data_IF_431606220835
#
_entry.id   IF_431606220835
#
_cell.length_a   1.000
_cell.length_b   1.000
_cell.length_c   1.000
_cell.angle_alpha   90.00
_cell.angle_beta   90.00
_cell.angle_gamma   90.00
#
_symmetry.space_group_name_H-M   'P 1'
#
loop_
_entity.id
_entity.type
_entity.pdbx_description
1 polymer ?
#
# COMPACT_ATOMS: atom_id res chain seq x y z
N UNK A 1 23.27 23.49 11.11
CA UNK A 1 22.37 22.82 9.71
C UNK A 1 23.04 21.64 9.65
N UNK A 2 22.48 20.77 9.89
CA UNK A 2 23.29 19.35 9.78
C UNK A 2 22.36 19.23 8.75
N UNK A 3 22.68 18.80 7.42
CA UNK A 3 21.83 18.20 6.59
C UNK A 3 21.65 16.81 6.90
N UNK A 4 20.28 16.48 6.86
CA UNK A 4 20.44 14.70 7.33
C UNK A 4 19.90 14.39 5.98
N UNK A 5 20.76 13.80 5.16
CA UNK A 5 21.26 13.08 4.27
C UNK A 5 19.96 12.14 3.91
N UNK A 6 18.55 12.43 2.74
CA UNK A 6 17.62 11.57 2.75
C UNK A 6 18.74 10.46 2.48
N UNK A 7 17.72 9.35 3.23
CA UNK A 7 18.33 7.99 3.59
C UNK A 7 18.26 7.40 2.57
N UNK A 8 19.69 6.66 1.51
CA UNK A 8 19.28 5.75 0.65
C UNK A 8 18.53 5.04 0.35
N UNK A 9 17.22 4.12 -0.11
CA UNK A 9 17.28 3.12 0.00
C UNK A 9 18.13 2.17 -0.48
N UNK A 10 18.28 0.96 0.30
CA UNK A 10 18.88 -0.97 0.09
C UNK A 10 18.37 -1.35 -0.87
N UNK A 11 19.52 -2.23 -1.69
CA UNK A 11 19.39 -3.18 -2.48
C UNK A 11 18.97 -4.67 -1.47
N UNK A 12 17.64 -5.30 -1.79
CA UNK A 12 17.69 -6.52 -1.35
C UNK A 12 17.14 -7.71 -2.62
N UNK A 13 18.19 -8.34 -2.79
CA UNK A 13 17.51 -9.09 -3.74
C UNK A 13 17.07 -10.72 -2.92
N UNK A 14 15.63 -10.42 -3.52
CA UNK A 14 14.70 -11.71 -2.58
C UNK A 14 15.04 -12.92 -3.98
N UNK A 15 15.22 -14.43 -3.39
CA UNK A 15 15.52 -15.25 -4.60
C UNK A 15 16.41 -14.77 -6.20
N UNK A 16 15.89 -13.90 -7.04
CA UNK A 16 16.52 -13.73 -8.04
C UNK A 16 15.47 -12.02 -8.50
N UNK A 17 14.87 -11.85 -7.50
CA UNK A 17 14.25 -10.36 -8.02
C UNK A 17 15.23 -9.69 -7.15
N UNK A 18 15.91 -8.25 -7.47
CA UNK A 18 16.25 -6.74 -6.83
C UNK A 18 15.40 -5.97 -6.21
N UNK A 19 15.23 -5.85 -5.14
CA UNK A 19 14.09 -4.67 -4.83
C UNK A 19 15.45 -3.80 -4.11
N UNK A 20 14.10 -2.76 -4.42
CA UNK A 20 14.45 -1.19 -3.89
C UNK A 20 13.99 -1.34 -2.77
N UNK A 21 14.48 -1.03 -1.64
CA UNK A 21 13.37 -1.05 0.32
C UNK A 21 14.53 0.03 0.98
N UNK A 22 12.89 0.47 1.31
CA UNK A 22 13.56 1.73 2.64
C UNK A 22 13.26 0.94 4.20
N UNK A 23 14.88 1.29 4.71
CA UNK A 23 14.82 0.70 5.71
C UNK A 23 15.44 1.42 6.65
N UNK A 24 14.17 1.75 7.92
CA UNK A 24 14.58 3.07 8.66
C UNK A 24 14.31 1.95 10.07
N UNK A 25 14.80 3.04 11.56
CA UNK A 25 14.46 2.63 12.94
C UNK A 25 14.99 1.20 13.24
N UNK A 26 14.50 0.84 14.63
CA UNK A 26 15.11 -0.48 15.22
C UNK A 26 13.54 -1.04 16.18
N UNK A 27 13.83 -1.88 16.36
CA UNK A 27 12.18 -2.45 17.38
C UNK A 27 11.80 -3.28 16.34
N UNK A 28 10.54 -3.63 16.51
CA UNK A 28 9.36 -4.52 15.93
C UNK A 28 9.33 -4.32 14.58
N UNK A 29 9.61 -5.44 13.64
CA UNK A 29 9.49 -5.30 12.45
C UNK A 29 7.77 -5.15 11.66
N UNK A 30 7.57 -3.97 11.07
CA UNK A 30 6.80 -3.35 10.24
C UNK A 30 6.97 -3.22 9.10
N UNK A 31 6.42 -4.01 8.06
CA UNK A 31 6.22 -3.90 6.46
C UNK A 31 5.22 -2.84 5.85
N UNK A 32 6.04 -2.39 5.29
CA UNK A 32 5.15 -1.35 4.50
C UNK A 32 4.79 -1.51 3.01
N UNK A 33 3.90 -1.89 2.45
CA UNK A 33 3.09 -2.00 0.87
C UNK A 33 2.84 -0.69 0.21
N UNK A 34 3.67 -0.03 -0.73
CA UNK A 34 2.61 1.26 -1.10
C UNK A 34 1.57 1.02 -2.05
N UNK A 35 1.11 2.01 -1.70
CA UNK A 35 -0.21 1.84 -2.98
C UNK A 35 -0.04 2.58 -4.84
N UNK A 36 -0.45 3.27 -5.54
CA UNK A 36 -0.01 3.77 -6.98
C UNK A 36 1.34 4.42 -6.61
N UNK A 37 1.57 5.56 -5.65
CA UNK A 37 2.69 6.56 -5.97
C UNK A 37 3.67 5.78 -5.61
N UNK A 38 4.80 6.23 -6.50
CA UNK A 38 6.08 5.74 -5.27
C UNK A 38 6.58 5.62 -4.27
N UNK A 39 7.57 5.10 -3.84
CA UNK A 39 7.61 5.16 -2.46
C UNK A 39 8.90 6.52 -2.43
N UNK A 40 8.41 7.44 -1.85
CA UNK A 40 9.13 8.11 -1.35
C UNK A 40 9.60 7.54 -0.02
N UNK A 41 10.97 7.42 -0.01
CA UNK A 41 12.13 6.90 1.06
C UNK A 41 12.46 8.19 2.36
N UNK A 42 11.61 9.57 2.10
CA UNK A 42 11.73 10.24 3.01
C UNK A 42 10.61 10.91 3.64
N UNK A 43 9.51 10.07 3.29
CA UNK A 43 7.90 10.03 3.51
C UNK A 43 7.47 9.79 5.53
N UNK A 44 7.32 11.75 5.72
CA UNK A 44 6.72 11.67 7.01
C UNK A 44 5.94 10.48 7.68
N UNK A 45 5.76 9.69 6.79
CA UNK A 45 4.43 8.63 7.36
C UNK A 45 5.60 7.50 8.00
N UNK A 46 6.96 6.85 7.02
CA UNK A 46 7.88 5.75 7.37
C UNK A 46 8.58 6.51 8.36
N UNK A 47 9.10 7.80 8.75
CA UNK A 47 10.11 8.56 9.56
C UNK A 47 8.95 8.72 10.63
N UNK A 48 7.56 8.77 10.75
CA UNK A 48 6.87 8.37 12.25
C UNK A 48 6.82 7.34 12.99
N UNK A 49 6.70 6.18 11.68
CA UNK A 49 6.96 5.25 12.24
C UNK A 49 8.37 4.43 12.71
N UNK A 50 9.19 4.59 12.12
CA UNK A 50 10.51 4.33 12.52
C UNK A 50 11.06 5.01 13.41
N UNK A 51 10.05 5.75 14.40
CA UNK A 51 10.61 6.27 15.68
C UNK A 51 10.85 5.06 16.69
N UNK A 52 10.05 4.14 16.59
CA UNK A 52 9.81 3.16 17.81
C UNK A 52 9.84 1.44 16.85
N UNK A 53 9.55 1.37 15.69
CA UNK A 53 9.72 0.04 15.09
C UNK A 53 11.40 0.41 13.98
N UNK A 54 11.35 -1.00 13.71
CA UNK A 54 12.08 -1.53 12.36
C UNK A 54 11.48 -1.49 10.93
N UNK A 55 11.47 -0.15 10.51
CA UNK A 55 10.22 0.09 8.96
C UNK A 55 11.00 -0.51 7.89
N UNK A 56 10.23 -1.90 6.90
CA UNK A 56 10.63 -2.50 5.83
C UNK A 56 10.12 -1.75 4.84
N UNK A 57 10.39 -0.84 3.85
CA UNK A 57 9.27 -0.60 2.60
C UNK A 57 9.85 -0.79 1.38
N UNK A 58 9.16 -2.21 1.11
CA UNK A 58 10.09 -2.53 -0.53
C UNK A 58 9.31 -1.53 -2.16
N UNK A 59 9.84 -0.84 -2.68
CA UNK A 59 9.39 -0.62 -3.90
C UNK A 59 8.72 -2.05 -4.38
N UNK A 60 7.58 -1.93 -5.30
CA UNK A 60 6.88 -3.16 -5.71
C UNK A 60 7.70 -3.70 -7.25
N UNK A 61 7.97 -4.49 -7.81
CA UNK A 61 8.62 -4.93 -9.05
C UNK A 61 8.08 -4.29 -10.50
N UNK A 62 9.21 -3.15 -10.51
CA UNK A 62 8.76 -2.60 -11.64
C UNK A 62 8.47 -1.02 -11.02
N UNK A 63 8.11 -0.85 -9.79
CA UNK A 63 8.25 1.18 -9.29
C UNK A 63 9.93 0.93 -8.55
N UNK A 64 10.23 2.38 -8.52
CA UNK A 64 11.13 3.00 -7.83
C UNK A 64 12.23 2.12 -8.82
N UNK A 65 13.41 1.73 -8.30
CA UNK A 65 14.73 0.97 -9.33
C UNK A 65 14.52 -0.58 -8.52
N UNK A 66 13.49 -0.97 -8.41
CA UNK A 66 13.30 -2.81 -8.07
C UNK A 66 12.73 -3.01 -9.55
N UNK A 67 13.67 -4.45 -9.63
CA UNK A 67 13.40 -4.98 -10.71
C UNK A 67 12.23 -5.94 -11.02
N UNK A 68 11.39 -5.97 -12.42
CA UNK A 68 10.89 -6.43 -12.43
C UNK A 68 10.71 -7.56 -13.51
N UNK A 69 10.95 -9.07 -13.19
CA UNK A 69 11.22 -9.94 -14.00
C UNK A 69 10.05 -9.97 -15.05
N UNK A 70 10.50 -10.60 -15.85
CA UNK A 70 9.70 -10.48 -17.65
C UNK A 70 8.35 -11.58 -17.52
N UNK A 71 8.67 -12.10 -16.59
CA UNK A 71 7.51 -12.79 -16.17
C UNK A 71 6.55 -13.24 -14.91
N UNK A 72 6.72 -11.92 -14.35
CA UNK A 72 6.04 -11.22 -13.39
C UNK A 72 4.85 -10.43 -13.95
N UNK A 73 3.68 -10.85 -13.98
CA UNK A 73 2.23 -10.47 -14.84
C UNK A 73 1.60 -10.06 -13.65
N UNK A 74 0.99 -10.78 -12.46
CA UNK A 74 0.03 -10.57 -11.87
C UNK A 74 0.72 -10.34 -10.29
N UNK A 75 -1.07 -9.99 -9.80
CA UNK A 75 -0.94 -9.95 -8.24
C UNK A 75 0.10 -11.44 -7.50
N UNK A 76 -0.57 -12.48 -8.02
CA UNK A 76 0.12 -13.84 -7.84
C UNK A 76 1.15 -13.46 -7.29
N UNK A 77 1.61 -13.66 -8.71
CA UNK A 77 3.63 -13.48 -8.41
C UNK A 77 3.93 -12.76 -7.71
N UNK A 78 3.37 -10.92 -7.26
CA UNK A 78 3.81 -10.50 -5.86
C UNK A 78 3.72 -10.85 -4.60
N UNK A 79 2.52 -11.81 -4.29
CA UNK A 79 2.17 -12.02 -3.49
C UNK A 79 3.41 -13.43 -2.87
N UNK A 80 3.46 -14.25 -3.99
CA UNK A 80 4.79 -15.14 -3.60
C UNK A 80 6.23 -14.71 -3.25
N UNK A 81 5.96 -13.76 -4.14
CA UNK A 81 7.72 -12.73 -3.77
C UNK A 81 8.00 -12.09 -2.22
N UNK A 82 6.44 -11.31 -1.93
CA UNK A 82 6.53 -10.72 -0.59
C UNK A 82 6.76 -11.88 0.38
N UNK A 83 5.80 -13.27 0.23
CA UNK A 83 6.41 -14.45 1.15
C UNK A 83 7.36 -14.69 1.59
N UNK A 84 8.28 -15.02 0.34
CA UNK A 84 9.56 -14.78 0.28
C UNK A 84 10.46 -13.94 1.48
N UNK A 85 10.44 -12.60 0.72
CA UNK A 85 10.66 -11.11 1.74
C UNK A 85 10.47 -11.10 2.61
N UNK A 86 9.43 -11.77 2.93
CA UNK A 86 8.80 -11.30 4.92
C UNK A 86 9.96 -12.65 5.65
N UNK A 87 9.78 -13.47 4.80
CA UNK A 87 10.68 -14.51 5.20
C UNK A 87 12.79 -15.04 5.20
N UNK A 88 13.10 -13.78 4.34
CA UNK A 88 14.21 -12.98 4.40
C UNK A 88 14.19 -11.63 5.54
N UNK A 89 13.60 -11.46 6.09
CA UNK A 89 13.84 -10.85 7.23
C UNK A 89 14.12 -11.32 8.59
N UNK A 90 14.62 -10.19 9.24
CA UNK A 90 15.00 -11.22 10.45
C UNK A 90 13.92 -11.66 11.62
N UNK A 91 14.28 -12.42 12.35
CA UNK A 91 13.48 -13.13 13.06
C UNK A 91 12.69 -12.28 13.77
N UNK A 92 11.11 -13.27 13.86
CA UNK A 92 9.91 -12.66 15.19
C UNK A 92 8.54 -12.12 14.09
N UNK A 93 7.83 -11.56 14.76
CA UNK A 93 6.42 -11.08 14.18
C UNK A 93 6.88 -10.47 13.28
N UNK A 94 5.91 -9.92 12.44
CA UNK A 94 5.48 -8.83 11.50
C UNK A 94 4.41 -8.35 11.23
N UNK A 95 4.42 -6.56 11.61
CA UNK A 95 3.27 -5.95 11.51
C UNK A 95 3.40 -6.03 9.92
N UNK A 96 1.75 -6.08 9.13
CA UNK A 96 1.68 -5.49 7.51
C UNK A 96 0.92 -4.84 7.39
N UNK A 97 1.47 -3.81 6.91
CA UNK A 97 0.58 -2.03 6.33
C UNK A 97 0.84 -2.08 4.90
N UNK A 98 -0.80 -2.23 4.35
CA UNK A 98 -0.47 -1.56 3.03
C UNK A 98 -1.72 -0.82 2.72
N UNK A 99 -1.04 0.11 1.58
CA UNK A 99 -2.34 1.52 1.43
C UNK A 99 -2.92 0.78 -0.24
N UNK A 100 -3.67 1.28 -0.40
CA UNK A 100 -4.20 1.09 -1.80
C UNK A 100 -3.99 -0.38 -2.63
N UNK A 101 -3.41 0.07 -3.41
CA UNK A 101 -2.93 -1.37 -4.44
C UNK A 101 -1.80 -2.42 -3.51
N UNK A 102 -0.97 -1.64 -2.58
CA UNK A 102 0.09 -2.51 -1.55
C UNK A 102 -1.00 -3.13 -0.48
N UNK A 103 -2.42 -2.68 -0.03
CA UNK A 103 -3.17 -2.90 0.92
C UNK A 103 -4.30 -4.51 0.05
N UNK A 104 -4.07 -4.05 -1.09
CA UNK A 104 -4.61 -5.53 -1.93
C UNK A 104 -3.48 -6.47 -1.29
N UNK A 105 -2.24 -6.38 -1.69
CA UNK A 105 -1.37 -7.07 -1.93
C UNK A 105 -1.12 -7.58 -0.17
N UNK A 106 -1.62 -6.70 0.25
CA UNK A 106 -1.07 -6.92 2.36
C UNK A 106 -2.28 -8.21 2.39
N UNK A 107 -3.42 -7.79 1.80
CA UNK A 107 -4.88 -8.82 2.21
C UNK A 107 -4.92 -10.29 1.77
N UNK A 108 -4.31 -10.10 0.83
CA UNK A 108 -3.73 -11.87 -0.05
C UNK A 108 -2.82 -12.66 1.13
N UNK A 109 -1.62 -11.71 0.64
CA UNK A 109 -0.70 -12.23 2.07
C UNK A 109 -1.33 -12.81 3.22
N UNK A 110 -1.83 -12.03 3.90
CA UNK A 110 -2.59 -12.18 5.52
C UNK A 110 -3.66 -13.42 5.30
N UNK A 111 -4.22 -13.89 3.84
CA UNK A 111 -5.21 -14.74 4.09
C UNK A 111 -5.14 -15.65 3.71
N UNK A 112 -3.35 -15.55 2.92
CA UNK A 112 -2.78 -17.06 2.60
C UNK A 112 -1.78 -17.67 3.61
N UNK A 113 -1.08 -16.74 4.30
CA UNK A 113 -0.12 -17.25 5.35
C UNK A 113 0.64 -16.54 6.30
N UNK A 114 -0.31 -16.29 7.58
CA UNK A 114 0.15 -15.37 8.32
C UNK A 114 0.94 -15.84 9.57
N UNK A 115 2.05 -17.18 8.90
CA UNK A 115 2.78 -17.53 10.42
C UNK A 115 3.88 -16.50 10.50
N UNK A 116 4.26 -15.16 9.78
CA UNK A 116 4.85 -14.11 10.07
C UNK A 116 4.53 -13.23 10.44
N UNK A 117 3.24 -13.19 10.33
CA UNK A 117 2.47 -12.08 10.81
C UNK A 117 1.80 -12.14 12.26
N UNK A 118 1.67 -10.76 12.51
CA UNK A 118 1.18 -11.22 14.26
C UNK A 118 -0.31 -9.72 14.39
N UNK A 119 -0.22 -8.68 13.08
CA UNK A 119 -0.97 -7.80 12.92
C UNK A 119 -1.23 -7.18 11.68
N UNK A 120 -2.35 -7.01 11.10
CA UNK A 120 -2.41 -6.39 9.55
C UNK A 120 -2.98 -4.78 10.19
N UNK A 121 -2.56 -4.11 8.87
CA UNK A 121 -3.47 -2.89 9.03
C UNK A 121 -3.56 -2.27 7.55
N UNK A 122 -4.75 -2.45 7.12
CA UNK A 122 -5.05 -1.79 5.35
C UNK A 122 -5.79 -0.38 5.45
N UNK A 123 -5.29 0.20 4.05
CA UNK A 123 -5.13 1.57 4.29
C UNK A 123 -5.61 1.75 3.19
N UNK A 124 -6.96 2.17 2.40
CA UNK A 124 -7.83 2.48 1.73
C UNK A 124 -7.54 1.71 0.30
N UNK A 125 -7.69 0.34 0.80
CA UNK A 125 -7.04 -0.69 0.26
C UNK A 125 -8.17 -1.13 -0.76
N UNK A 126 -7.83 -1.39 -2.22
CA UNK A 126 -8.20 -2.43 -3.39
C UNK A 126 -8.56 -3.57 -3.02
N UNK A 127 -8.81 -4.29 -3.88
CA UNK A 127 -8.97 -5.65 -4.45
C UNK A 127 -9.79 -6.42 -3.86
N UNK A 128 -10.86 -6.11 -3.68
CA UNK A 128 -12.50 -6.95 -3.71
C UNK A 128 -13.27 -6.45 -4.90
N UNK A 129 -14.54 -7.08 -4.73
CA UNK A 129 -15.57 -6.94 -5.62
C UNK A 129 -16.71 -7.30 -4.81
N UNK A 130 -17.45 -6.18 -4.51
CA UNK A 130 -18.48 -6.04 -3.58
C UNK A 130 -19.79 -5.74 -3.79
N UNK A 131 -20.12 -5.47 -5.06
CA UNK A 131 -21.46 -5.09 -6.10
C UNK A 131 -21.29 -5.91 -7.10
N UNK A 132 -22.24 -6.32 -7.52
CA UNK A 132 -22.48 -7.03 -9.17
C UNK A 132 -21.60 -6.57 -10.37
N UNK A 133 -21.40 -7.48 -11.35
CA UNK A 133 -20.79 -7.19 -12.22
C UNK A 133 -21.04 -5.64 -12.93
N UNK A 134 -22.22 -5.14 -13.24
CA UNK A 134 -23.11 -3.43 -13.35
C UNK A 134 -22.11 -2.55 -12.38
N UNK A 135 -21.75 -2.76 -11.21
CA UNK A 135 -21.22 -1.58 -9.80
C UNK A 135 -19.90 -1.50 -10.13
N UNK A 136 -19.87 -0.41 -10.63
CA UNK A 136 -17.99 -0.20 -10.35
C UNK A 136 -17.75 0.27 -8.69
N UNK A 137 -17.21 -0.62 -7.96
CA UNK A 137 -16.64 -0.56 -6.80
C UNK A 137 -15.52 0.17 -6.41
N UNK A 138 -14.61 0.51 -7.77
CA UNK A 138 -13.50 1.18 -8.07
C UNK A 138 -13.60 2.14 -9.00
N UNK A 139 -13.24 3.05 -8.48
CA UNK A 139 -13.13 4.47 -9.74
C UNK A 139 -12.13 3.86 -10.87
N UNK A 140 -12.49 3.50 -12.05
CA UNK A 140 -11.88 3.20 -13.35
C UNK A 140 -10.69 4.62 -13.64
N UNK A 141 -9.35 4.15 -13.27
CA UNK A 141 -8.31 5.14 -12.90
C UNK A 141 -7.13 5.17 -14.55
N UNK A 142 -7.94 4.42 -15.36
CA UNK A 142 -7.52 4.37 -16.53
C UNK A 142 -8.36 4.68 -17.70
N UNK A 143 -9.56 4.52 -17.30
CA UNK A 143 -10.40 5.70 -18.29
C UNK A 143 -11.01 6.66 -17.40
N UNK A 144 -10.88 7.11 -16.78
CA UNK A 144 -11.15 8.62 -16.52
C UNK A 144 -10.39 9.52 -16.09
N UNK A 145 -10.66 10.71 -16.83
CA UNK A 145 -10.03 11.81 -17.01
C UNK A 145 -8.94 12.18 -15.75
N UNK A 146 -7.76 13.04 -16.21
CA UNK A 146 -6.76 12.86 -15.17
C UNK A 146 -7.78 13.74 -14.15
N UNK A 147 -7.62 14.69 -14.08
CA UNK A 147 -8.77 15.58 -13.66
C UNK A 147 -9.25 15.30 -12.32
N UNK A 148 -10.41 14.27 -13.27
CA UNK A 148 -11.48 13.72 -12.31
C UNK A 148 -10.49 12.70 -11.31
N UNK A 149 -9.83 11.86 -11.82
CA UNK A 149 -8.81 11.27 -10.87
C UNK A 149 -8.58 11.78 -9.84
N UNK A 150 -7.76 12.98 -10.12
CA UNK A 150 -6.92 13.77 -9.27
C UNK A 150 -8.10 14.36 -8.10
N UNK A 151 -9.37 14.91 -8.69
CA UNK A 151 -10.32 15.36 -7.79
C UNK A 151 -10.64 14.69 -6.92
N UNK A 152 -10.90 13.18 -7.14
CA UNK A 152 -11.40 11.99 -6.16
C UNK A 152 -10.27 11.52 -5.49
N UNK A 153 -9.12 11.23 -5.46
CA UNK A 153 -8.16 10.23 -4.89
C UNK A 153 -7.64 11.62 -4.13
N UNK A 154 -7.56 13.24 -4.01
CA UNK A 154 -7.18 13.87 -3.15
C UNK A 154 -8.42 14.53 -2.28
N UNK A 155 -8.05 14.67 -1.12
CA UNK A 155 -9.50 16.19 -0.44
C UNK A 155 -9.06 16.64 -0.34
N UNK A 156 -7.59 17.13 -0.49
CA UNK A 156 -6.92 18.62 -0.86
C UNK A 156 -6.17 18.51 -2.41
N UNK A 157 -6.68 18.57 -3.91
CA UNK A 157 -5.92 18.30 -4.82
C UNK A 157 -4.73 19.51 -4.75
N UNK A 158 -5.33 20.17 -4.81
CA UNK A 158 -4.29 21.82 -5.01
C UNK A 158 -2.85 21.84 -4.18
N UNK A 159 -3.10 21.39 -3.17
CA UNK A 159 -2.01 21.08 -2.16
C UNK A 159 -1.23 20.18 -2.22
N UNK A 160 -1.89 18.81 -2.04
CA UNK A 160 -1.47 17.28 -2.17
C UNK A 160 -0.93 16.56 -3.04
N UNK A 161 -1.48 16.66 -4.07
CA UNK A 161 -1.57 16.11 -5.74
C UNK A 161 -0.09 16.50 -6.08
N UNK A 162 0.64 15.41 -6.79
CA UNK A 162 1.79 15.81 -7.27
C UNK A 162 1.27 16.45 -8.84
N UNK A 163 2.53 17.51 -9.08
CA UNK A 163 1.99 18.22 -10.35
C UNK A 163 3.28 17.65 -11.30
N UNK A 164 2.43 17.22 -12.31
CA UNK A 164 3.40 16.85 -13.26
C UNK A 164 4.22 17.35 -14.06
N UNK A 165 3.86 18.60 -14.56
CA UNK A 165 4.89 19.57 -14.96
C UNK A 165 6.06 20.03 -14.77
N UNK A 166 6.24 19.90 -13.43
CA UNK A 166 7.52 20.29 -12.45
C UNK A 166 8.35 19.03 -12.82
N UNK A 167 7.84 17.97 -13.22
CA UNK A 167 8.56 16.81 -13.50
C UNK A 167 10.11 16.79 -14.19
N UNK A 168 11.32 16.36 -14.02
CA UNK A 168 12.41 15.90 -14.77
C UNK A 168 11.73 14.79 -15.93
N UNK A 169 12.39 14.79 -17.13
CA UNK A 169 12.14 13.60 -18.05
C UNK A 169 12.85 12.54 -17.52
N UNK A 170 13.31 12.29 -16.64
CA UNK A 170 13.74 11.13 -15.97
C UNK A 170 12.57 10.55 -14.86
N UNK A 171 12.02 11.63 -13.91
CA UNK A 171 10.79 11.26 -13.31
C UNK A 171 9.54 10.81 -13.81
N UNK A 172 9.58 11.65 -15.00
CA UNK A 172 8.22 11.39 -15.41
C UNK A 172 8.46 9.84 -16.27
N UNK A 173 9.56 9.40 -16.77
CA UNK A 173 10.27 8.08 -17.52
C UNK A 173 9.59 7.17 -16.45
N UNK A 174 10.21 7.19 -15.14
CA UNK A 174 10.23 6.49 -14.07
C UNK A 174 8.30 6.11 -13.99
N UNK A 175 7.94 7.52 -13.71
CA UNK A 175 6.54 7.44 -13.52
C UNK A 175 5.61 6.35 -14.66
N UNK A 176 6.15 6.83 -15.66
CA UNK A 176 5.11 5.90 -16.92
C UNK A 176 5.67 4.14 -16.88
N UNK A 177 6.84 3.97 -16.44
CA UNK A 177 7.06 2.43 -16.09
C UNK A 177 5.99 1.96 -14.54
N UNK A 178 6.69 2.62 -13.80
CA UNK A 178 5.33 2.24 -12.39
C UNK A 178 3.99 2.23 -12.78
N UNK A 179 3.56 3.18 -14.00
CA UNK A 179 2.07 2.74 -14.18
C UNK A 179 2.26 1.64 -15.55
N UNK A 180 2.73 1.27 -16.37
CA UNK A 180 2.78 0.67 -16.77
C UNK A 180 2.84 -0.99 -15.85
N UNK A 181 3.72 -1.10 -14.83
CA UNK A 181 3.55 -2.19 -14.01
C UNK A 181 2.32 -2.32 -13.15
N UNK A 182 1.29 -1.43 -12.87
CA UNK A 182 0.37 -0.80 -12.22
C UNK A 182 -0.56 -1.57 -13.21
N UNK A 183 -0.76 -1.24 -14.68
CA UNK A 183 -1.64 -1.46 -15.24
C UNK A 183 -1.61 -2.80 -15.85
N UNK A 184 -0.33 -3.55 -15.52
CA UNK A 184 0.13 -5.67 -15.89
C UNK A 184 -0.74 -5.67 -14.46
N UNK A 185 -0.31 -5.61 -13.28
CA UNK A 185 -0.84 -6.32 -12.26
C UNK A 185 -2.08 -6.19 -12.17
N UNK A 186 -2.96 -5.21 -12.30
CA UNK A 186 -4.40 -5.12 -12.02
C UNK A 186 -5.10 -4.38 -13.04
N UNK A 187 -4.86 -4.94 -14.20
CA UNK A 187 -6.05 -5.04 -15.47
C UNK A 187 -7.09 -5.61 -15.41
N UNK A 188 -6.81 -7.06 -15.55
CA UNK A 188 -7.53 -7.74 -15.44
C UNK A 188 -7.86 -8.78 -14.26
N UNK A 189 -8.53 -9.20 -13.44
CA UNK A 189 -9.92 -7.90 -13.56
C UNK A 189 -9.49 -6.70 -12.76
N UNK A 190 -10.13 -6.19 -13.41
CA UNK A 190 -9.52 -4.62 -12.89
C UNK A 190 -9.41 -4.64 -11.27
N UNK A 191 -8.50 -4.23 -10.45
CA UNK A 191 -8.05 -3.86 -9.77
C UNK A 191 -8.87 -4.64 -8.11
N UNK A 192 -8.99 -6.24 -8.75
CA UNK A 192 -9.56 -7.14 -7.47
C UNK A 192 -9.16 -8.48 -8.07
N UNK A 193 -8.77 -9.27 -7.04
CA UNK A 193 -9.44 -11.23 -7.06
C UNK A 193 -10.43 -10.83 -6.83
N UNK A 194 -11.58 -11.70 -7.84
CA UNK A 194 -12.80 -12.43 -7.73
C UNK A 194 -12.93 -12.87 -6.65
N UNK A 195 -11.88 -13.58 -5.74
CA UNK A 195 -12.05 -14.74 -4.83
C UNK A 195 -11.67 -14.19 -3.61
N UNK A 196 -11.01 -12.85 -3.44
CA UNK A 196 -10.12 -12.41 -2.05
C UNK A 196 -11.57 -12.42 -1.01
N UNK A 197 -12.53 -11.69 -1.21
CA UNK A 197 -13.44 -11.39 -0.61
C UNK A 197 -14.02 -12.45 -0.09
N UNK A 198 -14.10 -13.86 -0.75
CA UNK A 198 -14.28 -15.25 0.38
C UNK A 198 -13.32 -15.20 0.92
N UNK A 199 -11.81 -15.22 0.89
CA UNK A 199 -10.98 -15.62 2.07
C UNK A 199 -10.56 -15.03 2.97
N UNK A 200 -11.12 -13.38 3.29
CA UNK A 200 -11.05 -12.71 4.20
C UNK A 200 -11.33 -13.15 5.66
N UNK A 201 -12.39 -13.77 5.76
CA UNK A 201 -12.97 -14.44 6.83
C UNK A 201 -12.19 -15.57 7.35
N UNK A 202 -10.78 -16.30 6.40
CA UNK A 202 -9.46 -15.97 6.96
C UNK A 202 -8.58 -15.80 7.64
N UNK A 203 -8.62 -14.92 7.92
CA UNK A 203 -7.59 -13.63 8.75
C UNK A 203 -8.24 -13.88 9.67
N UNK A 204 -7.13 -14.08 11.02
CA UNK A 204 -7.34 -14.46 12.16
C UNK A 204 -6.50 -13.20 13.16
N UNK A 205 -5.86 -12.71 12.65
CA UNK A 205 -4.70 -11.59 13.04
C UNK A 205 -6.01 -10.61 13.49
N UNK A 206 -5.29 -9.98 14.61
CA UNK A 206 -5.73 -8.27 15.04
C UNK A 206 -5.50 -7.88 13.83
N UNK A 207 -6.87 -6.96 12.90
CA UNK A 207 -6.50 -6.17 12.31
C UNK A 207 -7.44 -4.85 12.32
N UNK A 208 -6.53 -3.26 11.75
CA UNK A 208 -7.51 -2.22 11.62
C UNK A 208 -7.13 -2.02 9.98
N UNK A 209 -8.69 -1.41 9.90
CA UNK A 209 -8.94 -0.50 8.69
C UNK A 209 -8.94 0.58 8.59
N UNK A 210 -8.05 1.34 7.96
CA UNK A 210 -7.88 3.11 7.71
C UNK A 210 -8.64 3.39 6.70
N UNK A 211 -9.53 4.60 6.71
CA UNK A 211 -9.61 5.09 5.07
C UNK A 211 -9.68 6.58 5.27
N UNK A 212 -9.45 7.24 3.90
CA UNK A 212 -9.68 8.32 4.11
C UNK A 212 -11.33 9.05 4.17
N UNK A 213 -11.20 10.11 4.67
CA UNK A 213 -12.77 10.35 4.66
C UNK A 213 -13.24 10.62 3.20
N UNK A 214 -12.27 11.48 2.47
CA UNK A 214 -13.24 12.06 1.19
C UNK A 214 -12.59 11.10 -0.42
N UNK A 215 -12.03 10.00 0.75
CA UNK A 215 -11.28 9.14 -0.90
C UNK A 215 -12.92 8.29 -1.70
N UNK A 216 -12.61 9.17 -2.74
CA UNK A 216 -13.26 8.73 -4.04
C UNK A 216 -13.12 7.74 -4.97
N UNK A 217 -12.07 7.31 -5.04
CA UNK A 217 -10.91 5.65 -5.27
C UNK A 217 -12.06 4.56 -4.97
N UNK A 218 -11.98 4.67 -3.85
CA UNK A 218 -12.87 3.67 -3.00
C UNK A 218 -13.33 3.98 -2.03
N UNK A 219 -14.43 4.17 -1.96
CA UNK A 219 -15.67 5.09 -1.34
C UNK A 219 -15.42 4.56 0.25
N UNK A 220 -15.71 5.51 1.42
CA UNK A 220 -15.62 4.57 3.20
C UNK A 220 -16.44 3.88 3.40
N UNK A 221 -17.74 3.30 2.33
CA UNK A 221 -18.71 2.84 2.38
C UNK A 221 -18.04 1.36 1.88
N UNK A 222 -17.13 1.26 0.72
CA UNK A 222 -16.35 0.33 0.39
C UNK A 222 -15.37 -0.48 1.59
N UNK A 223 -14.90 0.01 2.04
CA UNK A 223 -13.84 0.16 3.50
C UNK A 223 -14.75 -0.24 4.50
N UNK A 224 -15.57 0.24 5.03
CA UNK A 224 -16.32 -0.29 6.31
C UNK A 224 -17.19 -2.10 5.41
N UNK A 225 -17.29 -2.45 4.52
CA UNK A 225 -18.12 -3.47 3.72
C UNK A 225 -16.32 -4.22 4.07
N UNK A 226 -15.60 -3.55 3.83
CA UNK A 226 -14.32 -4.31 3.89
C UNK A 226 -13.73 -5.35 5.17
N UNK A 227 -13.83 -4.31 5.92
CA UNK A 227 -13.88 -4.17 7.41
C UNK A 227 -14.38 -5.21 8.06
N UNK A 228 -16.00 -5.43 7.67
CA UNK A 228 -17.06 -6.47 7.87
C UNK A 228 -16.28 -7.75 7.56
N UNK A 229 -16.02 -7.92 6.72
CA UNK A 229 -15.30 -9.34 6.36
C UNK A 229 -14.18 -9.88 6.57
N UNK A 230 -13.56 -9.44 7.52
CA UNK A 230 -12.59 -9.56 8.10
C UNK A 230 -12.85 -9.89 9.93
N UNK A 231 -12.92 -11.03 10.68
CA UNK A 231 -13.25 -11.39 11.84
C UNK A 231 -12.52 -10.20 12.63
N UNK A 232 -13.53 -9.50 13.14
CA UNK A 232 -12.83 -8.60 14.14
C UNK A 232 -11.54 -7.78 14.01
N UNK A 233 -11.97 -7.34 13.18
CA UNK A 233 -11.30 -6.14 12.63
C UNK A 233 -12.01 -4.65 12.62
N UNK A 234 -11.37 -4.01 13.46
CA UNK A 234 -11.90 -2.53 13.89
C UNK A 234 -11.64 -1.51 12.71
N UNK A 235 -12.48 -0.51 12.28
CA UNK A 235 -12.60 0.60 10.99
C UNK A 235 -12.68 1.66 11.51
N UNK A 236 -12.04 2.64 11.07
CA UNK A 236 -11.27 4.27 11.20
C UNK A 236 -11.59 4.81 10.07
N UNK A 237 -11.42 6.07 10.37
CA UNK A 237 -11.68 7.31 9.12
C UNK A 237 -10.40 7.79 9.66
N UNK A 238 -9.55 8.25 8.48
CA UNK A 238 -8.37 9.84 8.65
C UNK A 238 -9.28 10.49 8.39
N UNK A 239 -9.80 11.73 8.81
CA UNK A 239 -10.36 13.03 8.71
C UNK A 239 -9.04 13.81 7.78
N UNK A 240 -9.86 14.50 6.44
CA UNK A 240 -9.07 15.19 5.65
C UNK A 240 -7.98 14.75 4.93
N UNK A 241 -8.61 13.63 4.67
CA UNK A 241 -7.45 12.53 3.45
C UNK A 241 -8.23 11.90 2.83
N UNK A 242 -7.90 11.96 1.46
CA UNK A 242 -8.60 11.42 0.68
C UNK A 242 -8.32 9.90 0.29
N UNK A 243 -7.61 9.29 -1.24
CA UNK A 243 -7.00 7.88 -1.26
C UNK A 243 -5.99 7.54 -1.00
N UNK A 244 -5.15 8.98 -0.52
CA UNK A 244 -4.09 8.90 -0.62
C UNK A 244 -3.33 9.76 1.33
N UNK A 245 -3.92 8.93 2.78
CA UNK A 245 -3.69 9.68 3.78
C UNK A 245 -2.28 9.35 3.96
N UNK A 246 -1.32 8.56 3.51
CA UNK A 246 0.09 8.67 4.09
C UNK A 246 0.72 9.65 3.25
N UNK A 247 0.32 11.02 2.56
CA UNK A 247 0.72 11.94 2.04
C UNK A 247 -0.31 12.92 2.73
N UNK A 248 -1.39 12.87 2.60
CA UNK A 248 -2.45 14.21 3.00
C UNK A 248 -2.33 14.20 4.75
N UNK A 249 -2.10 13.10 5.54
CA UNK A 249 -2.25 13.54 6.72
C UNK A 249 -1.29 12.10 7.76
N UNK A 250 -0.28 12.25 7.61
CA UNK A 250 0.69 10.78 7.61
C UNK A 250 0.73 10.59 9.65
N UNK A 251 1.06 12.00 10.20
CA UNK A 251 1.15 11.79 11.28
C UNK A 251 -0.25 11.25 12.29
N UNK A 252 -1.36 11.83 11.61
CA UNK A 252 -2.75 10.99 11.77
C UNK A 252 -2.91 9.67 11.48
N UNK A 253 -2.06 9.28 10.14
CA UNK A 253 -2.12 7.60 10.20
C UNK A 253 -1.11 7.08 10.80
N UNK A 254 0.15 7.63 10.73
CA UNK A 254 1.00 6.92 11.73
C UNK A 254 0.79 6.81 13.16
N UNK A 255 -0.04 7.76 13.92
CA UNK A 255 -0.49 7.39 15.37
C UNK A 255 -1.48 6.67 15.67
N UNK A 256 -2.40 6.85 14.64
CA UNK A 256 -3.61 5.41 14.57
C UNK A 256 -2.79 4.15 14.32
N UNK A 257 -1.92 4.30 13.38
CA UNK A 257 -1.15 2.45 13.53
C UNK A 257 -0.35 2.21 14.68
N UNK A 258 0.40 3.30 15.60
CA UNK A 258 1.38 3.24 16.62
C UNK A 258 0.25 2.83 17.97
N UNK A 259 -1.16 3.80 17.79
CA UNK A 259 -1.88 3.79 18.81
C UNK A 259 -2.45 1.82 18.80
N UNK A 260 -2.96 1.45 17.57
CA UNK A 260 -2.71 -0.01 17.22
C UNK A 260 -1.77 -1.23 17.48
N UNK A 261 -0.79 -0.69 17.51
CA UNK A 261 0.70 -1.72 17.95
C UNK A 261 0.64 -2.01 19.17
N UNK A 262 -0.13 -0.60 20.39
CA UNK A 262 0.26 -1.06 21.68
C UNK A 262 -0.67 -1.44 22.05
N UNK A 263 -2.00 -2.18 21.58
CA UNK A 263 -3.13 -2.59 21.99
C UNK A 263 -2.34 -4.14 22.21
#
# INVERSE_FOLDING_TARGET
MTQTLSPRPDRLTVRDVDLEVVRRGSGRAIVFLHGFHPLDPSARFLERLSRDASVFAPSHPGFGASARPGDFETVYDLVHLYHEFLDSLPDGKITLVGASFGGWLAAEIAASCPHRLDRLVLVDALGIKLGDRETADILDVFNTHPDTVRRLSWHDPQRSAPDFDDLSDEALTRHAREWEALCLYGWEPYMYNPHLKRWLGRIELPTLVLWGQSDGVVTPAYGRAYASLIPGARFALIEGAGHHPEFERPDALADRVIEFLAD
#
